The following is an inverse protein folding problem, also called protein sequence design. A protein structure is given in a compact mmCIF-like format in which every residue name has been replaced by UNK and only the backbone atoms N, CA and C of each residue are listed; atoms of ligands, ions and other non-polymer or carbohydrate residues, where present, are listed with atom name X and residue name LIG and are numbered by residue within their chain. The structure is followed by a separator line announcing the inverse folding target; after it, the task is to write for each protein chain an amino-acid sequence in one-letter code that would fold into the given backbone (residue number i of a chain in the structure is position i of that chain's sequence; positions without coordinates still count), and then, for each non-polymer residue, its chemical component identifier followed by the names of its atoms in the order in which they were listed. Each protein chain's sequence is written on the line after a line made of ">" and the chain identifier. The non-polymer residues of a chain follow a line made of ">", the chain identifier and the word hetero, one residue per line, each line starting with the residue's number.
data_IF_584209180015
#
_entry.id   IF_584209180015
#
_cell.length_a   1.000
_cell.length_b   1.000
_cell.length_c   1.000
_cell.angle_alpha   90.00
_cell.angle_beta   90.00
_cell.angle_gamma   90.00
#
_symmetry.space_group_name_H-M   'P 1'
#
loop_
_entity.id
_entity.type
_entity.pdbx_description
1 polymer ?
#
# COMPACT_ATOMS: atom_id res chain seq x y z
N UNK A 1 -21.56 19.03 -2.25
CA UNK A 1 -22.25 20.53 -1.17
C UNK A 1 -23.45 21.17 -2.28
N UNK A 2 -24.65 21.41 -1.81
CA UNK A 2 -25.24 21.70 -2.22
C UNK A 2 -25.74 23.20 -1.97
N UNK A 3 -27.04 23.76 -2.30
CA UNK A 3 -27.52 24.32 -2.18
C UNK A 3 -28.37 25.03 -0.93
N UNK A 4 -28.18 23.89 0.09
CA UNK A 4 -28.77 23.78 1.14
C UNK A 4 -27.68 23.33 1.93
N UNK A 5 -26.24 23.11 2.09
CA UNK A 5 -25.48 22.91 2.54
C UNK A 5 -24.48 21.88 2.76
N UNK A 6 -24.01 20.66 4.15
CA UNK A 6 -23.38 19.94 3.23
C UNK A 6 -24.12 18.47 2.98
N UNK A 7 -24.17 18.19 2.56
CA UNK A 7 -25.36 16.97 1.56
C UNK A 7 -24.92 16.11 2.54
N UNK A 8 -23.56 15.82 2.66
CA UNK A 8 -22.99 14.33 3.12
C UNK A 8 -22.08 14.33 3.94
N UNK A 9 -21.63 13.88 5.45
CA UNK A 9 -20.57 13.26 6.19
C UNK A 9 -20.42 11.86 5.98
N UNK A 10 -19.46 11.20 6.05
CA UNK A 10 -18.93 10.19 6.33
C UNK A 10 -17.99 9.61 7.26
N UNK A 11 -18.42 9.19 7.92
CA UNK A 11 -17.32 9.04 9.82
C UNK A 11 -17.04 7.68 9.52
N UNK A 12 -15.86 7.23 8.45
CA UNK A 12 -14.93 5.87 8.53
C UNK A 12 -14.32 5.73 9.77
N UNK A 13 -14.27 4.14 10.29
CA UNK A 13 -13.33 4.08 11.06
C UNK A 13 -12.63 4.96 11.85
N UNK A 14 -13.57 6.04 12.91
CA UNK A 14 -12.85 6.47 14.05
C UNK A 14 -11.67 5.74 14.73
N UNK A 15 -10.71 6.69 15.06
CA UNK A 15 -10.00 5.73 16.62
C UNK A 15 -9.58 6.83 17.03
N UNK A 16 -9.11 6.88 18.15
CA UNK A 16 -8.96 7.98 19.48
C UNK A 16 -7.12 7.40 19.63
N UNK A 17 -6.63 7.81 19.22
CA UNK A 17 -4.58 8.38 19.59
C UNK A 17 -4.89 7.95 21.14
N UNK A 18 -4.32 7.14 21.84
CA UNK A 18 -3.94 6.36 23.14
C UNK A 18 -2.87 6.76 23.31
N UNK A 19 -1.68 5.89 22.95
CA UNK A 19 -0.34 6.59 23.72
C UNK A 19 0.77 6.77 22.60
N UNK A 20 1.96 7.75 22.26
CA UNK A 20 2.64 7.66 21.55
C UNK A 20 3.73 6.52 22.16
N UNK A 21 4.55 5.26 21.02
CA UNK A 21 5.02 4.47 21.92
C UNK A 21 6.90 5.11 21.23
N UNK A 22 7.25 5.61 20.28
CA UNK A 22 8.14 6.14 20.03
C UNK A 22 7.81 7.82 19.67
N UNK A 23 8.47 8.62 20.32
CA UNK A 23 8.95 10.19 19.72
C UNK A 23 9.63 10.47 18.66
N UNK A 24 9.59 10.92 17.90
CA UNK A 24 10.00 11.30 16.73
C UNK A 24 10.04 9.98 16.22
N UNK A 25 10.37 9.05 15.59
CA UNK A 25 10.56 7.89 14.87
C UNK A 25 11.30 8.35 13.87
N UNK A 26 12.56 7.73 13.72
CA UNK A 26 13.61 7.57 12.68
C UNK A 26 13.01 7.14 11.19
N UNK A 27 12.65 8.16 10.12
CA UNK A 27 12.44 7.40 9.06
C UNK A 27 13.76 6.86 8.06
N UNK A 28 13.46 5.99 7.52
CA UNK A 28 14.58 5.76 6.29
C UNK A 28 14.71 6.33 5.45
N UNK A 29 15.48 6.95 4.72
CA UNK A 29 15.59 7.99 3.75
C UNK A 29 15.00 6.88 2.36
N UNK A 30 14.67 8.33 1.59
CA UNK A 30 13.65 8.04 0.11
C UNK A 30 14.35 7.39 -0.94
N UNK A 31 16.17 7.12 -0.36
CA UNK A 31 16.72 6.52 -1.32
C UNK A 31 16.58 4.75 -1.09
N UNK A 32 16.45 4.73 0.34
CA UNK A 32 16.16 3.26 1.24
C UNK A 32 15.14 2.72 0.09
N UNK A 33 14.11 3.90 0.64
CA UNK A 33 13.11 2.94 0.58
C UNK A 33 12.77 2.74 -0.82
N UNK A 34 13.20 3.34 -1.70
CA UNK A 34 13.24 3.30 -3.33
C UNK A 34 13.57 1.79 -3.30
N UNK A 35 15.23 1.54 -3.00
CA UNK A 35 15.40 0.45 -3.21
C UNK A 35 15.04 -0.65 -2.79
N UNK A 36 14.13 -0.46 -1.51
CA UNK A 36 13.24 -1.85 -0.94
C UNK A 36 12.56 -1.70 -1.58
N UNK A 37 11.35 -1.19 -2.45
CA UNK A 37 10.75 -1.05 -3.40
C UNK A 37 10.95 -1.40 -4.55
N UNK A 38 12.00 -1.70 -5.39
CA UNK A 38 11.92 -1.87 -6.61
C UNK A 38 12.38 -3.44 -6.57
N UNK A 39 13.09 -3.94 -5.69
CA UNK A 39 13.67 -5.77 -4.86
C UNK A 39 12.27 -5.99 -4.12
N UNK A 40 11.11 -5.42 -3.73
CA UNK A 40 10.20 -6.22 -3.21
C UNK A 40 8.78 -6.32 -4.18
N UNK A 41 8.96 -5.24 -5.02
CA UNK A 41 7.80 -5.42 -6.17
C UNK A 41 7.83 -6.56 -7.48
N UNK A 42 9.15 -6.68 -7.61
CA UNK A 42 9.83 -7.61 -8.31
C UNK A 42 9.19 -9.39 -7.60
N UNK A 43 9.31 -9.08 -6.48
CA UNK A 43 9.02 -10.71 -5.66
C UNK A 43 7.68 -11.07 -5.21
N UNK A 44 6.94 -9.83 -5.24
CA UNK A 44 5.29 -9.56 -4.91
C UNK A 44 4.64 -9.95 -6.09
N UNK A 45 5.36 -9.81 -7.36
CA UNK A 45 4.57 -10.15 -8.58
C UNK A 45 5.06 -11.46 -9.04
N UNK A 46 6.19 -12.29 -8.57
CA UNK A 46 7.00 -13.34 -9.40
C UNK A 46 5.93 -14.23 -9.90
N UNK A 47 5.19 -14.87 -8.53
CA UNK A 47 4.28 -15.73 -8.78
C UNK A 47 3.26 -15.59 -10.09
N UNK A 48 2.75 -14.13 -10.44
CA UNK A 48 1.95 -14.32 -11.55
C UNK A 48 2.73 -14.20 -13.11
N UNK A 49 3.91 -14.32 -12.80
CA UNK A 49 4.97 -14.20 -13.72
C UNK A 49 5.09 -16.64 -14.46
N UNK A 50 4.89 -16.73 -12.80
CA UNK A 50 4.78 -18.45 -12.95
C UNK A 50 3.48 -18.79 -13.37
N UNK A 51 2.22 -18.44 -13.39
CA UNK A 51 1.21 -18.99 -12.97
C UNK A 51 0.59 -18.59 -14.47
N UNK A 52 1.00 -17.08 -15.28
CA UNK A 52 -0.03 -16.43 -16.18
C UNK A 52 1.60 -16.86 -17.84
N UNK A 53 0.70 -17.63 -18.39
CA UNK A 53 1.29 -17.57 -19.94
C UNK A 53 2.25 -16.10 -20.41
N UNK A 54 2.76 -15.60 -19.68
CA UNK A 54 3.11 -13.96 -19.44
C UNK A 54 4.09 -13.53 -20.43
N UNK A 55 3.41 -12.73 -21.51
CA UNK A 55 4.77 -12.05 -22.40
C UNK A 55 5.57 -11.30 -22.04
N UNK A 56 4.77 -9.75 -21.21
CA UNK A 56 5.88 -9.18 -20.38
C UNK A 56 4.28 -8.34 -19.52
N UNK A 57 5.29 -8.11 -18.30
CA UNK A 57 4.33 -7.11 -16.63
C UNK A 57 5.46 -5.90 -17.52
N UNK A 58 4.37 -4.87 -17.53
CA UNK A 58 4.80 -3.37 -17.27
C UNK A 58 4.19 -2.67 -15.94
N UNK A 59 5.16 -2.05 -14.91
CA UNK A 59 5.00 -1.63 -13.30
C UNK A 59 5.03 0.03 -13.33
N UNK A 60 3.91 0.69 -13.79
CA UNK A 60 4.13 2.41 -13.77
C UNK A 60 3.66 2.58 -12.28
N UNK A 61 4.47 3.05 -11.94
CA UNK A 61 4.16 3.90 -10.17
C UNK A 61 3.77 5.09 -10.34
N UNK A 62 2.32 5.79 -10.01
CA UNK A 62 2.09 7.04 -10.44
C UNK A 62 2.11 7.70 -9.17
N UNK A 63 1.95 7.53 -8.07
CA UNK A 63 1.72 8.09 -6.92
C UNK A 63 2.16 7.21 -5.59
N UNK A 64 2.94 8.01 -4.47
CA UNK A 64 3.60 7.30 -3.28
C UNK A 64 2.98 8.75 -2.03
N UNK A 65 2.47 7.55 -1.28
CA UNK A 65 2.18 8.48 -0.21
C UNK A 65 2.64 7.96 1.45
N UNK A 66 2.73 9.25 2.21
CA UNK A 66 3.39 8.73 3.64
C UNK A 66 2.22 8.99 4.54
N UNK A 67 2.27 7.94 5.49
CA UNK A 67 0.78 7.84 6.17
C UNK A 67 1.00 7.06 7.53
N UNK A 68 -0.09 7.39 8.21
CA UNK A 68 -0.12 6.18 9.08
C UNK A 68 -0.81 5.03 8.85
N UNK A 69 -0.68 3.52 9.14
CA UNK A 69 -1.58 2.70 9.01
C UNK A 69 -1.84 1.78 10.10
N UNK A 70 -2.73 1.60 10.67
CA UNK A 70 -3.35 0.69 11.68
C UNK A 70 -3.01 -0.87 11.13
N UNK A 71 -1.98 -1.08 12.37
CA UNK A 71 -1.64 -2.61 12.15
C UNK A 71 -2.56 -3.19 13.62
N UNK A 72 -3.12 -4.22 13.04
CA UNK A 72 -4.19 -4.80 14.15
C UNK A 72 -3.26 -5.61 14.99
N UNK A 73 -3.07 -5.48 16.69
CA UNK A 73 -2.18 -6.38 17.21
C UNK A 73 -2.72 -8.11 17.43
N UNK A 74 -2.07 -8.87 17.20
CA UNK A 74 -2.51 -10.22 17.00
C UNK A 74 -3.21 -10.36 18.68
N UNK A 75 -4.54 -10.96 18.35
CA UNK A 75 -5.53 -11.33 19.00
C UNK A 75 -6.37 -9.60 19.76
N UNK A 76 -6.17 -8.74 19.25
CA UNK A 76 -7.16 -7.75 19.49
C UNK A 76 -7.78 -6.89 18.32
N UNK A 77 -9.32 -6.64 18.21
CA UNK A 77 -9.53 -6.02 17.29
C UNK A 77 -9.78 -4.44 17.79
N UNK A 78 -9.56 -4.26 19.16
CA UNK A 78 -10.29 -2.99 19.74
C UNK A 78 -8.77 -2.11 19.48
N UNK A 79 -7.21 -2.74 19.82
CA UNK A 79 -6.30 -1.88 19.81
C UNK A 79 -5.40 -2.32 18.53
N UNK A 80 -4.47 -1.75 18.26
CA UNK A 80 -3.83 -1.18 17.67
C UNK A 80 -2.43 -0.42 17.11
N UNK A 81 -1.37 -0.77 16.48
CA UNK A 81 -0.11 0.34 16.55
C UNK A 81 -0.52 1.26 15.29
N UNK A 82 -0.35 2.22 14.86
CA UNK A 82 -0.24 3.06 14.29
C UNK A 82 1.44 2.97 13.77
N UNK A 83 1.49 2.81 11.86
CA UNK A 83 3.45 2.85 11.83
C UNK A 83 3.11 3.49 10.47
N UNK A 84 4.21 4.68 10.64
CA UNK A 84 4.28 5.31 9.46
C UNK A 84 4.48 4.22 8.56
N UNK A 85 4.16 4.27 7.42
CA UNK A 85 4.25 3.54 6.15
C UNK A 85 4.46 4.38 4.86
N UNK A 86 5.42 3.80 3.43
CA UNK A 86 4.92 4.23 2.49
C UNK A 86 4.14 3.46 1.06
N UNK A 87 3.10 4.11 1.16
CA UNK A 87 2.09 3.23 -0.10
C UNK A 87 2.32 3.65 -1.35
N UNK A 88 2.49 2.37 -2.04
CA UNK A 88 2.96 3.08 -3.45
C UNK A 88 1.40 2.67 -4.64
N UNK A 89 1.49 3.71 -5.46
CA UNK A 89 0.30 3.50 -6.09
C UNK A 89 0.18 3.44 -7.24
N UNK A 90 -0.16 3.03 -8.40
CA UNK A 90 0.42 2.80 -9.92
C UNK A 90 -0.72 1.85 -10.75
N UNK A 91 0.12 1.47 -12.17
CA UNK A 91 -0.55 0.74 -13.05
C UNK A 91 0.39 -0.36 -13.18
N UNK A 92 -0.56 -1.84 -13.37
CA UNK A 92 0.27 -3.32 -13.44
C UNK A 92 -0.63 -3.35 -14.93
N UNK A 93 0.49 -3.27 -16.06
CA UNK A 93 -0.42 -4.40 -17.17
C UNK A 93 0.41 -5.45 -17.46
N UNK A 94 -0.75 -6.29 -17.94
CA UNK A 94 -0.02 -7.58 -17.89
C UNK A 94 -0.16 -8.11 -19.83
N UNK A 95 0.67 -8.62 -20.59
CA UNK A 95 0.78 -8.91 -21.93
C UNK A 95 0.54 -10.36 -21.78
N UNK A 96 -0.36 -11.11 -22.29
CA UNK A 96 -0.19 -12.25 -22.39
C UNK A 96 0.58 -12.88 -23.83
N UNK A 97 1.28 -14.11 -23.92
CA UNK A 97 1.60 -14.29 -25.34
C UNK A 97 0.47 -14.63 -26.24
N UNK A 98 -0.96 -14.65 -26.02
CA UNK A 98 -1.89 -14.76 -26.85
C UNK A 98 -1.77 -13.80 -27.52
N UNK A 99 -1.59 -12.28 -27.05
CA UNK A 99 -1.85 -11.12 -27.24
C UNK A 99 -3.01 -10.34 -26.51
N UNK A 100 -3.32 -11.11 -25.17
CA UNK A 100 -4.59 -10.29 -24.75
C UNK A 100 -3.74 -9.15 -23.44
N UNK A 101 -4.21 -8.50 -23.50
CA UNK A 101 -3.72 -6.75 -22.58
C UNK A 101 -4.69 -6.97 -21.53
N UNK A 102 -4.54 -7.08 -20.43
CA UNK A 102 -4.81 -7.00 -18.96
C UNK A 102 -4.00 -5.34 -18.31
N UNK A 103 -4.85 -4.72 -17.59
CA UNK A 103 -4.45 -4.03 -16.88
C UNK A 103 -5.38 -3.45 -15.51
N UNK A 104 -4.61 -3.60 -13.96
CA UNK A 104 -5.12 -3.37 -12.88
C UNK A 104 -4.17 -1.87 -12.49
N UNK A 105 -5.32 -1.16 -12.18
CA UNK A 105 -5.13 0.46 -11.70
C UNK A 105 -5.29 0.65 -10.01
N UNK A 106 -4.35 0.34 -9.98
CA UNK A 106 -4.19 0.62 -7.89
C UNK A 106 -5.18 1.38 -7.33
N UNK A 107 -5.30 2.77 -7.84
CA UNK A 107 -5.58 3.81 -7.65
C UNK A 107 -7.01 3.71 -7.26
N UNK A 108 -8.03 3.28 -8.73
CA UNK A 108 -8.68 2.67 -9.11
C UNK A 108 -9.66 1.73 -8.11
N UNK A 109 -8.70 0.77 -7.65
CA UNK A 109 -9.36 -0.03 -6.86
C UNK A 109 -8.88 0.28 -5.11
N UNK A 110 -8.49 1.40 -4.72
CA UNK A 110 -7.77 1.95 -3.18
C UNK A 110 -7.47 0.27 -2.80
N UNK A 111 -6.17 0.07 -3.37
CA UNK A 111 -5.23 -0.94 -3.17
C UNK A 111 -3.99 -0.68 -3.49
N UNK A 112 -3.06 -0.42 -2.77
CA UNK A 112 -1.74 -0.33 -3.42
C UNK A 112 -1.18 -1.03 -3.39
N UNK A 113 -0.47 -1.28 -4.71
CA UNK A 113 0.73 -1.97 -5.11
C UNK A 113 1.94 -2.69 -4.03
N UNK A 114 1.95 -2.28 -3.31
CA UNK A 114 3.45 -2.13 -1.85
C UNK A 114 2.69 -1.11 -0.99
N UNK A 115 2.88 -1.82 0.19
CA UNK A 115 3.27 -0.75 1.41
C UNK A 115 4.43 -1.29 2.03
N UNK A 116 5.50 -0.25 2.83
CA UNK A 116 6.20 -0.50 3.44
C UNK A 116 6.70 0.35 4.79
N UNK A 117 7.34 -0.31 5.71
CA UNK A 117 7.04 0.55 7.08
C UNK A 117 8.38 1.41 7.09
N UNK A 118 7.88 2.97 6.92
CA UNK A 118 9.10 3.65 6.79
C UNK A 118 10.21 3.79 7.81
N UNK A 119 9.65 2.88 8.87
CA UNK A 119 11.02 2.65 10.01
C UNK A 119 11.84 1.72 9.75
N UNK A 120 11.66 0.29 9.45
CA UNK A 120 12.78 -0.40 9.08
C UNK A 120 12.81 -0.93 7.45
N UNK A 121 11.86 -0.46 6.93
CA UNK A 121 11.78 -0.98 5.16
C UNK A 121 11.18 -2.49 5.03
N UNK A 122 10.07 -3.05 6.06
CA UNK A 122 9.59 -4.05 5.82
C UNK A 122 8.45 -4.15 5.08
N UNK A 123 7.64 -4.90 4.32
CA UNK A 123 6.67 -5.17 3.51
C UNK A 123 5.29 -5.49 4.80
N UNK A 124 4.18 -4.16 4.20
CA UNK A 124 2.73 -4.69 5.22
C UNK A 124 2.13 -5.27 4.39
N UNK A 125 1.11 -6.14 4.81
CA UNK A 125 -0.10 -6.39 3.75
C UNK A 125 -1.16 -5.51 4.92
N UNK A 126 -1.94 -4.69 3.41
CA UNK A 126 -2.98 -3.73 4.31
C UNK A 126 -4.18 -4.16 4.56
N UNK A 127 -4.07 -5.77 4.37
CA UNK A 127 -5.61 -6.19 5.43
C UNK A 127 -4.90 -6.68 6.85
N UNK A 128 -3.79 -7.80 6.59
CA UNK A 128 -3.38 -8.31 8.31
C UNK A 128 -2.72 -7.83 8.35
N UNK A 129 -1.70 -6.78 8.13
CA UNK A 129 -0.80 -6.17 8.79
C UNK A 129 0.87 -6.98 8.30
N UNK A 130 1.49 -7.29 9.38
CA UNK A 130 2.93 -8.14 8.97
C UNK A 130 2.54 -9.56 9.34
#
# INVERSE_FOLDING_TARGET
>A
MDDTGIYRFDWVSPYKIGKTLVENAQLLSPDIIKDNFDKMIINNNAFIVDEMDLRSLTIEISQVFLGLQRIAEQDSVDSGLLVPIWSFFGTLRYELSDGTIETYDSLVQANPLLVINAIDGTMVDPIKGY
#
